data_IF_032656489892
#
_entry.id   IF_032656489892
#
_cell.length_a   1.000
_cell.length_b   1.000
_cell.length_c   1.000
_cell.angle_alpha   90.00
_cell.angle_beta   90.00
_cell.angle_gamma   90.00
#
_symmetry.space_group_name_H-M   'P 1'
#
loop_
_entity.id
_entity.type
_entity.pdbx_description
1 polymer ?
#
# COMPACT_ATOMS: atom_id res chain seq x y z
N UNK A 1 -0.70 2.57 3.41
CA UNK A 1 -1.11 1.83 5.08
C UNK A 1 0.38 1.60 5.83
N UNK A 2 1.36 2.06 6.80
CA UNK A 2 1.83 1.75 7.41
C UNK A 2 3.19 0.36 7.35
N UNK A 3 3.78 0.56 7.74
CA UNK A 3 5.10 -1.21 8.17
C UNK A 3 4.39 -1.48 9.03
N UNK A 4 3.65 -0.81 10.30
CA UNK A 4 3.14 -1.59 11.37
C UNK A 4 1.44 -1.70 11.15
N UNK A 5 1.11 -1.65 10.02
CA UNK A 5 -0.02 -1.78 9.50
C UNK A 5 -0.26 -3.25 8.82
N UNK A 6 -1.89 -3.74 8.10
CA UNK A 6 -1.72 -4.20 7.31
C UNK A 6 -1.59 -4.29 5.69
N UNK A 7 -0.42 -4.03 5.50
CA UNK A 7 0.32 -4.25 4.04
C UNK A 7 -0.02 -5.07 3.52
N UNK A 8 0.44 -6.64 4.01
CA UNK A 8 -0.07 -7.85 3.47
C UNK A 8 -2.24 -8.06 2.70
N UNK A 9 -2.81 -7.18 3.66
CA UNK A 9 -4.34 -7.51 3.66
C UNK A 9 -4.33 -6.99 2.36
N UNK A 10 -4.08 -5.67 1.88
CA UNK A 10 -4.29 -4.71 0.85
C UNK A 10 -3.54 -5.61 -0.60
N UNK A 11 -2.64 -6.27 -0.42
CA UNK A 11 -1.75 -6.96 -1.29
C UNK A 11 -2.74 -8.05 -1.95
N UNK A 12 -3.54 -8.91 -0.71
CA UNK A 12 -3.96 -9.92 -1.04
C UNK A 12 -5.68 -9.55 -1.70
N UNK A 13 -5.70 -8.21 -1.70
CA UNK A 13 -6.84 -7.86 -2.42
C UNK A 13 -6.38 -7.19 -3.79
N UNK A 14 -4.94 -7.31 -4.27
CA UNK A 14 -4.81 -6.84 -5.41
C UNK A 14 -4.57 -5.54 -5.56
N UNK A 15 -4.07 -5.05 -4.56
CA UNK A 15 -3.17 -3.36 -4.61
C UNK A 15 -1.65 -3.63 -4.78
N UNK A 16 -1.12 -2.91 -5.35
CA UNK A 16 0.34 -2.69 -5.36
C UNK A 16 1.26 -1.45 -4.88
N UNK A 17 2.12 -1.41 -4.13
CA UNK A 17 2.59 -0.43 -4.05
C UNK A 17 3.03 0.38 -5.27
N UNK A 18 2.99 1.69 -5.06
CA UNK A 18 3.96 2.22 -5.98
C UNK A 18 4.07 3.48 -5.59
N UNK A 19 4.14 3.54 -4.26
CA UNK A 19 5.24 4.80 -3.65
C UNK A 19 5.43 4.02 -1.75
N UNK A 20 6.53 4.72 -1.67
CA UNK A 20 7.00 4.58 -0.16
C UNK A 20 7.56 5.93 0.08
N UNK A 21 7.45 6.22 1.35
CA UNK A 21 8.09 7.44 2.24
C UNK A 21 8.51 7.19 3.38
N UNK A 22 10.06 6.58 3.55
CA UNK A 22 10.97 6.17 4.40
C UNK A 22 10.31 7.36 5.71
N UNK A 23 10.72 6.94 6.72
CA UNK A 23 10.70 7.43 7.78
C UNK A 23 9.42 8.84 8.27
N UNK A 24 8.50 8.20 7.68
CA UNK A 24 7.57 8.80 8.25
C UNK A 24 6.40 8.15 8.59
N UNK A 25 5.66 8.06 10.32
CA UNK A 25 6.35 8.78 11.06
C UNK A 25 7.59 8.28 11.30
N UNK A 26 8.29 9.20 12.53
CA UNK A 26 10.35 8.85 12.28
C UNK A 26 9.79 7.30 12.55
N UNK A 27 10.84 6.39 12.41
CA UNK A 27 11.43 5.06 12.31
C UNK A 27 10.31 4.33 11.75
N UNK A 28 9.08 4.80 10.31
CA UNK A 28 8.29 3.75 10.00
C UNK A 28 8.63 4.09 8.70
N UNK A 29 7.88 3.23 7.75
CA UNK A 29 7.46 3.59 6.75
C UNK A 29 6.36 3.85 5.97
N UNK A 30 5.77 4.81 5.21
CA UNK A 30 4.26 4.69 4.79
C UNK A 30 4.30 4.15 3.40
N UNK A 31 3.74 3.14 3.12
CA UNK A 31 3.66 3.10 1.70
C UNK A 31 2.11 3.33 0.96
N UNK A 32 2.11 3.67 0.20
CA UNK A 32 1.39 4.22 -0.61
C UNK A 32 1.21 2.73 -1.92
N UNK A 33 -0.56 2.70 -1.84
CA UNK A 33 -1.17 1.55 -2.62
C UNK A 33 -2.14 1.94 -3.87
N UNK A 34 -1.81 1.32 -4.52
CA UNK A 34 -3.10 1.49 -5.52
C UNK A 34 -3.70 0.26 -6.30
N UNK A 35 -4.73 -0.14 -6.64
CA UNK A 35 -5.05 -1.12 -7.46
C UNK A 35 -5.64 -0.16 -8.11
N UNK A 36 -5.78 -1.16 -9.63
CA UNK A 36 -6.37 -0.94 -11.28
C UNK A 36 -8.11 -1.44 -11.11
N UNK A 37 -8.71 -0.93 -11.32
CA UNK A 37 -9.95 -1.25 -11.96
C UNK A 37 -10.44 -1.34 -13.21
N UNK A 38 -10.65 -3.03 -13.47
CA UNK A 38 -11.17 -2.94 -14.94
C UNK A 38 -12.75 -2.95 -14.74
N UNK A 39 -13.84 -1.96 -15.39
CA UNK A 39 -14.81 -2.12 -15.76
C UNK A 39 -15.32 -3.43 -16.87
N UNK A 40 -16.39 -4.22 -16.23
CA UNK A 40 -17.08 -5.15 -16.38
C UNK A 40 -17.35 -5.07 -18.35
N UNK A 41 -17.03 -5.55 -18.98
CA UNK A 41 -17.72 -5.49 -20.29
C UNK A 41 -19.06 -5.80 -20.57
#
# INVERSE_FOLDING_TARGET
TFDFQARAFYERLGYSVYGALDNFPRGHTQFHLAKVLVSAL
#
